data_IF_123626486931
#
_entry.id   IF_123626486931
#
_cell.length_a   1.000
_cell.length_b   1.000
_cell.length_c   1.000
_cell.angle_alpha   90.00
_cell.angle_beta   90.00
_cell.angle_gamma   90.00
#
_symmetry.space_group_name_H-M   'P 1'
#
loop_
_entity.id
_entity.type
_entity.pdbx_description
1 polymer ?
#
# COMPACT_ATOMS: atom_id res chain seq x y z
N UNK A 1 14.77 0.78 17.65
CA UNK A 1 13.23 0.63 17.68
C UNK A 1 13.59 0.39 15.90
N UNK A 2 13.37 -0.83 15.59
CA UNK A 2 13.09 -1.33 14.01
C UNK A 2 12.09 -0.92 13.48
N UNK A 3 11.79 0.22 12.56
CA UNK A 3 11.23 0.59 11.67
C UNK A 3 10.19 -0.44 11.07
N UNK A 4 8.71 -1.07 11.33
CA UNK A 4 8.31 -2.33 10.53
C UNK A 4 7.17 -1.77 9.66
N UNK A 5 7.29 -0.44 9.16
CA UNK A 5 6.16 0.14 8.55
C UNK A 5 6.80 1.23 7.77
N UNK A 6 6.06 1.55 6.25
CA UNK A 6 6.28 2.81 5.83
C UNK A 6 5.10 3.22 4.69
N UNK A 7 4.99 4.74 5.26
CA UNK A 7 3.82 5.11 4.68
C UNK A 7 3.88 5.84 3.70
N UNK A 8 3.08 6.44 2.60
CA UNK A 8 3.73 7.35 1.45
C UNK A 8 2.12 7.52 1.04
N UNK A 9 2.20 9.09 0.44
CA UNK A 9 1.30 9.51 -0.21
C UNK A 9 2.56 9.66 -1.93
N UNK A 10 1.31 8.94 -2.33
CA UNK A 10 1.65 8.61 -3.97
C UNK A 10 0.79 9.30 -4.93
N UNK A 11 1.15 10.48 -5.61
CA UNK A 11 0.34 11.59 -6.63
C UNK A 11 0.92 10.96 -7.82
N UNK A 12 0.68 9.91 -8.97
CA UNK A 12 1.08 9.49 -10.24
C UNK A 12 0.99 10.20 -11.13
N UNK A 13 1.09 11.16 -11.39
CA UNK A 13 0.61 12.30 -12.48
C UNK A 13 1.11 11.23 -13.74
N UNK A 14 2.21 10.65 -13.67
CA UNK A 14 2.53 9.62 -15.40
C UNK A 14 2.30 8.23 -14.81
N UNK A 15 2.27 7.11 -15.70
CA UNK A 15 2.11 5.87 -15.00
C UNK A 15 4.25 5.43 -14.50
N UNK A 16 4.08 5.26 -13.26
CA UNK A 16 5.32 4.65 -12.67
C UNK A 16 5.81 2.87 -13.20
N UNK A 17 7.05 2.87 -13.18
CA UNK A 17 7.62 1.49 -13.87
C UNK A 17 7.04 0.52 -13.09
N UNK A 18 7.11 -0.62 -13.92
CA UNK A 18 6.30 -1.82 -14.08
C UNK A 18 7.70 -2.46 -13.06
N UNK A 19 7.42 -3.07 -11.85
CA UNK A 19 8.26 -3.41 -10.87
C UNK A 19 7.56 -4.68 -10.02
N UNK A 20 8.55 -5.23 -9.29
CA UNK A 20 8.24 -6.42 -8.52
C UNK A 20 9.20 -6.22 -7.13
N UNK A 21 8.44 -6.85 -5.64
CA UNK A 21 9.66 -7.09 -4.68
C UNK A 21 9.93 -8.36 -4.39
N UNK A 22 10.65 -8.13 -3.81
CA UNK A 22 10.82 -9.92 -2.94
C UNK A 22 10.37 -9.75 -1.83
N UNK A 23 10.00 -11.60 -1.51
CA UNK A 23 9.76 -11.72 0.05
C UNK A 23 11.28 -11.46 0.87
N UNK A 24 11.14 -11.56 2.08
CA UNK A 24 11.60 -11.62 3.20
C UNK A 24 12.89 -12.21 2.75
N UNK A 25 12.96 -13.61 2.99
CA UNK A 25 14.05 -14.66 2.73
C UNK A 25 14.94 -14.57 1.30
N UNK A 26 14.22 -14.21 0.37
CA UNK A 26 14.99 -13.59 -0.76
C UNK A 26 15.98 -12.30 -0.59
N UNK A 27 15.16 -11.34 0.10
CA UNK A 27 15.52 -10.19 0.03
C UNK A 27 16.86 -9.98 1.16
N UNK A 28 16.67 -10.87 2.37
CA UNK A 28 17.78 -10.68 3.60
C UNK A 28 19.04 -11.52 2.69
N UNK A 29 18.32 -12.18 2.08
CA UNK A 29 20.11 -13.62 1.29
C UNK A 29 20.82 -12.88 0.51
N UNK A 30 19.84 -11.79 -0.45
CA UNK A 30 20.42 -11.09 -1.63
C UNK A 30 20.67 -10.17 -1.23
N UNK A 31 20.05 -8.92 -0.80
CA UNK A 31 20.08 -7.54 -0.70
C UNK A 31 20.71 -6.97 0.66
N UNK A 32 20.32 -7.97 2.03
CA UNK A 32 20.88 -7.35 3.18
C UNK A 32 19.83 -6.77 3.96
N UNK A 33 18.32 -6.98 3.77
CA UNK A 33 16.94 -5.81 3.67
C UNK A 33 15.60 -7.14 3.74
N UNK A 34 14.81 -6.68 3.78
CA UNK A 34 13.33 -7.42 4.15
C UNK A 34 12.59 -7.40 3.44
N UNK A 35 11.69 -8.19 2.66
CA UNK A 35 11.04 -7.70 1.54
C UNK A 35 9.96 -7.03 1.90
N UNK A 36 9.15 -6.61 0.75
CA UNK A 36 8.40 -5.66 0.47
C UNK A 36 6.75 -6.07 0.17
N UNK A 37 5.96 -6.53 1.08
CA UNK A 37 4.70 -6.91 0.83
C UNK A 37 4.16 -5.28 1.26
N UNK A 38 2.83 -4.80 0.21
CA UNK A 38 2.48 -3.23 0.42
C UNK A 38 1.04 -3.46 -0.25
N UNK A 39 0.02 -2.46 0.53
CA UNK A 39 -1.02 -2.37 0.18
C UNK A 39 -1.79 -0.79 -0.39
N UNK A 40 -2.32 -0.44 -1.47
CA UNK A 40 -2.63 0.92 -1.83
C UNK A 40 -4.10 0.59 -1.87
N UNK A 41 -4.19 2.28 -0.53
CA UNK A 41 -5.83 3.08 -0.98
C UNK A 41 -6.05 3.56 -1.98
N UNK A 42 -6.93 3.88 -2.61
CA UNK A 42 -7.18 5.10 -3.68
C UNK A 42 -7.75 6.51 -3.03
N UNK A 43 -7.06 7.44 -2.78
CA UNK A 43 -7.70 8.48 -2.18
C UNK A 43 -8.31 9.43 -3.49
N UNK A 44 -7.92 9.31 -4.63
CA UNK A 44 -8.38 9.47 -6.17
C UNK A 44 -8.19 9.46 -7.18
N UNK A 45 -9.27 9.01 -8.23
CA UNK A 45 -8.24 8.61 -9.31
C UNK A 45 -9.25 9.29 -10.61
N UNK A 46 -8.67 9.72 -11.85
CA UNK A 46 -8.80 10.08 -12.78
C UNK A 46 -10.13 8.86 -13.44
N UNK A 47 -11.01 9.47 -14.30
CA UNK A 47 -11.53 8.46 -15.18
C UNK A 47 -11.21 7.34 -16.39
N UNK A 48 -11.26 6.15 -15.85
CA UNK A 48 -9.98 5.56 -16.73
C UNK A 48 -9.06 5.17 -16.49
N UNK A 49 -8.10 6.05 -15.09
CA UNK A 49 -6.86 5.71 -14.41
C UNK A 49 -7.60 4.23 -13.72
N UNK A 50 -6.21 3.26 -13.78
CA UNK A 50 -6.00 1.92 -14.28
C UNK A 50 -4.46 1.78 -13.61
N UNK A 51 -4.39 0.37 -12.54
CA UNK A 51 -3.35 0.18 -12.69
C UNK A 51 -2.78 -0.98 -12.75
N UNK A 52 -1.68 -1.76 -12.81
CA UNK A 52 -1.51 -3.46 -13.43
C UNK A 52 -1.26 -3.92 -11.87
N UNK A 53 -1.99 -5.16 -11.61
CA UNK A 53 -1.36 -6.16 -10.28
C UNK A 53 -1.52 -7.42 -10.71
N UNK A 54 -0.58 -8.63 -11.25
CA UNK A 54 -0.26 -9.38 -11.19
C UNK A 54 -0.59 -10.01 -12.93
N UNK A 55 -0.26 -11.25 -13.27
CA UNK A 55 -0.25 -11.39 -14.58
C UNK A 55 -2.17 -11.55 -14.45
N UNK A 56 -2.27 -11.41 -15.50
CA UNK A 56 -3.68 -12.21 -16.69
C UNK A 56 -3.84 -13.28 -16.59
N UNK A 57 -2.88 -13.98 -16.97
CA UNK A 57 -2.79 -15.52 -16.67
C UNK A 57 -1.51 -16.01 -16.37
N UNK A 58 -1.64 -17.33 -16.13
CA UNK A 58 -0.35 -18.29 -15.75
C UNK A 58 1.02 -17.96 -16.97
N UNK A 59 2.32 -17.68 -16.67
CA UNK A 59 3.50 -17.60 -17.76
C UNK A 59 4.38 -18.05 -17.04
N UNK A 60 4.85 -18.72 -18.26
CA UNK A 60 6.79 -19.38 -17.70
C UNK A 60 7.56 -17.80 -17.59
N UNK A 61 8.57 -17.57 -16.53
CA UNK A 61 9.74 -17.14 -16.70
C UNK A 61 10.56 -16.66 -17.71
N UNK A 62 10.57 -17.90 -18.99
CA UNK A 62 10.78 -17.19 -19.86
C UNK A 62 10.17 -16.52 -21.09
N UNK A 63 8.46 -16.77 -21.04
CA UNK A 63 7.71 -15.71 -21.76
C UNK A 63 7.64 -14.08 -20.79
N UNK A 64 7.55 -14.30 -19.82
CA UNK A 64 7.92 -13.03 -19.04
C UNK A 64 9.18 -12.20 -19.16
N UNK A 65 10.23 -12.62 -19.31
CA UNK A 65 12.00 -12.47 -19.94
C UNK A 65 11.67 -11.39 -21.46
N UNK A 66 11.26 -12.83 -22.10
CA UNK A 66 11.18 -12.31 -23.57
C UNK A 66 10.30 -10.96 -24.08
N UNK A 67 9.27 -11.12 -23.27
CA UNK A 67 7.96 -9.87 -22.64
C UNK A 67 8.77 -8.62 -22.76
N UNK A 68 9.45 -8.69 -21.34
CA UNK A 68 9.98 -7.55 -20.69
C UNK A 68 11.08 -6.85 -22.30
N UNK A 69 12.15 -8.07 -22.89
CA UNK A 69 12.93 -7.22 -23.97
C UNK A 69 12.26 -7.16 -24.87
N UNK A 70 11.06 -7.53 -25.14
CA UNK A 70 10.49 -6.88 -26.74
C UNK A 70 9.46 -6.16 -26.45
N UNK A 71 9.78 -5.30 -25.31
CA UNK A 71 8.38 -3.97 -24.30
C UNK A 71 6.86 -4.53 -24.82
N UNK A 72 6.68 -6.08 -24.58
CA UNK A 72 5.06 -6.57 -24.45
C UNK A 72 4.66 -6.65 -22.77
N UNK A 73 5.10 -6.74 -22.26
CA UNK A 73 5.48 -7.02 -20.95
C UNK A 73 4.16 -6.70 -20.12
N UNK A 74 3.30 -5.63 -20.87
CA UNK A 74 2.16 -5.21 -20.52
C UNK A 74 0.57 -5.88 -21.19
N UNK A 75 1.56 -6.28 -21.95
CA UNK A 75 0.09 -7.66 -22.54
C UNK A 75 -0.08 -8.88 -21.65
N UNK A 76 0.63 -9.10 -20.93
CA UNK A 76 0.09 -10.31 -20.20
C UNK A 76 -0.07 -9.90 -18.54
N UNK A 77 0.28 -8.32 -18.22
CA UNK A 77 -0.10 -8.17 -16.71
C UNK A 77 -1.70 -7.60 -16.93
N UNK A 78 -2.20 -8.28 -15.69
CA UNK A 78 -4.01 -7.96 -15.12
C UNK A 78 -3.97 -6.33 -14.98
N UNK A 79 -4.68 -5.85 -15.62
CA UNK A 79 -4.94 -4.15 -15.74
C UNK A 79 -6.13 -4.46 -15.28
N UNK A 80 -6.82 -3.20 -13.88
CA UNK A 80 -7.31 -2.93 -12.98
C UNK A 80 -7.88 -1.22 -13.05
N UNK A 81 -8.76 -1.37 -13.63
CA UNK A 81 -9.40 0.38 -13.48
C UNK A 81 -10.01 0.69 -11.95
N UNK A 82 -9.54 1.30 -11.59
CA UNK A 82 -9.37 2.17 -9.95
C UNK A 82 -10.28 3.01 -10.31
N UNK A 83 -10.73 3.73 -8.76
CA UNK A 83 -11.81 4.82 -8.31
C UNK A 83 -11.03 5.20 -7.14
N UNK A 84 -11.66 6.44 -6.42
CA UNK A 84 -11.92 6.56 -4.91
C UNK A 84 -12.24 5.44 -3.97
N UNK A 85 -11.60 5.13 -2.79
CA UNK A 85 -12.11 4.00 -2.00
C UNK A 85 -11.90 2.97 -2.08
N UNK A 86 -11.11 2.20 -3.56
CA UNK A 86 -10.32 0.85 -3.92
C UNK A 86 -8.97 0.44 -2.97
N UNK A 87 -9.44 -0.76 -2.60
CA UNK A 87 -7.95 -1.14 -2.14
C UNK A 87 -7.30 -2.18 -3.03
N UNK A 88 -6.05 -2.31 -2.98
CA UNK A 88 -5.43 -3.67 -3.60
C UNK A 88 -4.17 -3.73 -2.91
N UNK A 89 -4.21 -5.37 -2.96
CA UNK A 89 -3.12 -5.79 -1.81
C UNK A 89 -2.16 -6.36 -3.18
N UNK A 90 -0.74 -5.93 -2.76
CA UNK A 90 0.36 -5.90 -3.33
C UNK A 90 1.33 -7.01 -2.74
N UNK A 91 1.31 -8.70 -2.81
CA UNK A 91 2.24 -9.51 -2.12
C UNK A 91 3.62 -9.35 -2.65
N UNK A 92 4.62 -9.84 -2.16
CA UNK A 92 5.83 -9.96 -2.71
C UNK A 92 5.64 -11.34 -4.32
N UNK A 93 6.55 -10.65 -5.10
CA UNK A 93 6.08 -11.50 -6.07
C UNK A 93 5.32 -11.35 -6.88
N UNK A 94 4.87 -10.07 -6.84
CA UNK A 94 3.94 -9.64 -7.68
C UNK A 94 3.59 -8.37 -8.76
N UNK A 95 3.96 -8.88 -9.64
CA UNK A 95 4.15 -7.75 -10.67
C UNK A 95 3.36 -6.72 -11.02
N UNK A 96 3.52 -5.42 -10.65
CA UNK A 96 2.56 -4.38 -10.32
C UNK A 96 3.23 -3.10 -11.09
N UNK A 97 2.17 -2.56 -11.48
CA UNK A 97 2.68 -0.76 -11.58
C UNK A 97 1.29 -0.19 -11.42
N UNK A 98 1.75 1.19 -10.52
CA UNK A 98 0.42 2.51 -10.65
C UNK A 98 0.32 3.33 -11.90
N UNK A 99 -0.75 3.17 -11.89
CA UNK A 99 -0.86 4.01 -13.96
C UNK A 99 -0.80 5.43 -13.57
N UNK A 100 -1.11 6.38 -14.55
CA UNK A 100 -1.49 7.82 -14.53
C UNK A 100 -2.29 8.46 -13.68
N UNK A 101 -2.83 9.24 -13.33
CA UNK A 101 -3.70 10.04 -12.51
C UNK A 101 -3.97 9.52 -11.85
N UNK A 102 -3.72 8.26 -10.48
CA UNK A 102 -3.91 7.97 -9.42
C UNK A 102 -3.59 8.72 -8.37
N UNK A 103 -3.91 9.22 -7.07
CA UNK A 103 -3.77 9.55 -5.95
C UNK A 103 -3.83 8.09 -4.82
N UNK A 104 -2.72 7.53 -4.37
CA UNK A 104 -2.97 6.73 -3.25
C UNK A 104 -1.93 6.60 -1.63
N UNK A 105 -2.88 6.24 -0.89
CA UNK A 105 -2.12 5.89 0.52
C UNK A 105 -1.32 4.40 0.19
N UNK A 106 -0.28 4.29 0.40
CA UNK A 106 0.60 2.84 0.23
C UNK A 106 1.26 2.80 1.65
N UNK A 107 0.45 1.83 1.84
CA UNK A 107 0.88 1.07 3.46
C UNK A 107 2.11 -0.39 3.03
N UNK A 108 3.46 -0.24 3.35
CA UNK A 108 4.10 -1.14 3.03
C UNK A 108 5.23 -1.76 4.21
N UNK A 109 5.88 -3.14 4.35
CA UNK A 109 6.98 -3.03 4.90
C UNK A 109 8.16 -1.96 4.98
N UNK A 110 8.76 -1.45 5.70
CA UNK A 110 9.86 -0.92 5.77
C UNK A 110 10.91 -1.62 4.63
N UNK A 111 11.00 -1.51 3.40
CA UNK A 111 11.55 -1.83 2.30
C UNK A 111 11.89 -1.05 1.52
N UNK A 112 12.86 -0.57 0.55
CA UNK A 112 13.60 -0.32 -0.27
C UNK A 112 13.39 -1.14 -1.81
N UNK A 113 13.47 -2.34 -1.04
CA UNK A 113 14.15 -3.20 -2.20
C UNK A 113 12.94 -3.70 -3.13
N UNK A 114 13.53 -2.97 -4.48
CA UNK A 114 12.25 -2.95 -5.33
C UNK A 114 13.22 -2.74 -6.85
N UNK A 115 12.86 -4.41 -7.96
CA UNK A 115 13.19 -5.02 -8.59
C UNK A 115 12.28 -4.20 -10.36
N UNK A 116 12.93 -3.42 -10.63
CA UNK A 116 12.36 -2.45 -12.15
C UNK A 116 12.49 -3.98 -13.13
N UNK A 117 11.55 -3.89 -13.76
CA UNK A 117 11.04 -4.84 -14.61
C UNK A 117 10.96 -3.78 -16.05
N UNK A 118 10.41 -3.04 -16.53
CA UNK A 118 9.97 -2.25 -17.50
C UNK A 118 9.91 -0.96 -17.49
N UNK A 119 10.39 -0.10 -17.66
CA UNK A 119 10.37 1.64 -17.74
C UNK A 119 9.61 2.20 -19.08
N UNK A 120 8.93 1.67 -19.92
CA UNK A 120 8.12 2.44 -20.90
C UNK A 120 9.64 3.03 -22.02
N UNK A 121 10.43 2.74 -21.84
CA UNK A 121 11.86 2.89 -22.96
C UNK A 121 12.38 4.38 -22.07
N UNK A 122 11.51 5.09 -21.20
CA UNK A 122 12.02 6.48 -20.60
C UNK A 122 13.73 6.77 -20.20
N UNK A 123 14.12 7.85 -20.85
CA UNK A 123 15.35 8.37 -20.33
C UNK A 123 15.33 9.41 -20.10
N UNK A 124 16.35 9.95 -19.23
CA UNK A 124 16.81 10.86 -18.51
C UNK A 124 17.41 12.24 -19.60
N UNK A 125 17.15 13.18 -19.07
CA UNK A 125 17.58 14.20 -19.87
C UNK A 125 19.20 13.88 -20.51
N UNK A 126 20.00 13.37 -20.20
CA UNK A 126 21.25 12.91 -20.90
C UNK A 126 20.95 11.75 -21.86
N UNK A 127 20.01 11.39 -21.94
CA UNK A 127 19.58 9.88 -23.32
C UNK A 127 19.86 8.84 -22.14
N UNK A 128 20.12 8.58 -20.65
CA UNK A 128 20.59 7.20 -20.49
C UNK A 128 18.80 6.38 -19.76
N UNK A 129 18.50 5.24 -19.58
CA UNK A 129 17.93 4.72 -19.38
C UNK A 129 18.02 4.37 -17.95
N UNK A 130 17.08 4.35 -17.11
CA UNK A 130 17.03 3.69 -15.46
C UNK A 130 16.72 1.96 -15.74
N UNK A 131 18.32 1.63 -14.90
CA UNK A 131 18.37 0.54 -14.59
C UNK A 131 17.19 -0.70 -14.67
N UNK A 132 17.67 -1.75 -15.23
CA UNK A 132 16.08 -2.56 -14.92
C UNK A 132 16.73 -4.05 -14.08
N UNK A 133 16.35 -4.74 -13.41
CA UNK A 133 16.61 -5.54 -12.53
C UNK A 133 16.28 -6.99 -13.17
N UNK A 134 16.33 -7.49 -14.24
CA UNK A 134 15.73 -8.56 -15.26
C UNK A 134 15.73 -10.04 -14.01
N UNK A 135 16.85 -10.34 -13.99
CA UNK A 135 17.23 -11.15 -13.35
C UNK A 135 16.81 -11.56 -12.30
N UNK A 136 17.00 -10.67 -10.96
CA UNK A 136 16.22 -10.91 -9.45
C UNK A 136 14.82 -10.79 -9.86
N UNK A 137 14.47 -9.71 -10.78
CA UNK A 137 13.11 -9.80 -10.85
C UNK A 137 12.59 -11.94 -10.91
N UNK A 138 12.80 -12.12 -12.47
CA UNK A 138 13.07 -13.25 -12.88
C UNK A 138 12.99 -14.38 -11.56
N UNK A 139 13.99 -13.91 -10.80
CA UNK A 139 13.75 -15.02 -9.64
C UNK A 139 13.09 -15.23 -8.64
N UNK A 140 12.19 -13.87 -8.24
CA UNK A 140 10.95 -13.27 -7.21
C UNK A 140 9.50 -13.79 -7.92
N UNK A 141 9.45 -13.68 -9.06
CA UNK A 141 8.56 -13.61 -9.60
C UNK A 141 7.31 -14.87 -9.41
N UNK A 142 5.93 -14.14 -8.70
CA UNK A 142 5.25 -15.66 -8.75
C UNK A 142 4.30 -15.86 -10.20
N UNK A 143 4.60 -16.89 -11.10
CA UNK A 143 3.88 -16.70 -12.48
C UNK A 143 3.00 -17.23 -12.56
N UNK A 144 1.96 -17.15 -11.79
CA UNK A 144 0.64 -17.27 -11.63
C UNK A 144 -0.59 -16.23 -12.09
N UNK A 145 -1.33 -17.01 -12.57
CA UNK A 145 -2.39 -15.47 -12.60
C UNK A 145 -2.99 -14.72 -11.54
N UNK A 146 -3.28 -13.21 -11.75
CA UNK A 146 -3.51 -12.89 -10.58
C UNK A 146 -5.29 -13.04 -10.01
N UNK A 147 -5.30 -13.31 -8.90
CA UNK A 147 -6.23 -13.55 -7.98
C UNK A 147 -6.65 -12.43 -6.93
N UNK A 148 -7.86 -11.46 -6.90
CA UNK A 148 -7.89 -10.59 -6.07
C UNK A 148 -8.12 -10.91 -4.78
N UNK A 149 -7.95 -11.03 -4.00
CA UNK A 149 -7.70 -10.91 -2.33
C UNK A 149 -8.89 -10.75 -1.38
N UNK A 150 -9.84 -11.84 -1.55
CA UNK A 150 -10.84 -11.58 -0.77
C UNK A 150 -10.87 -11.73 0.32
N UNK A 151 -10.08 -11.19 0.91
CA UNK A 151 -10.29 -10.64 2.39
C UNK A 151 -9.99 -9.73 2.99
N UNK A 152 -10.18 -8.92 1.79
CA UNK A 152 -9.88 -7.33 1.89
C UNK A 152 -11.56 -6.74 2.05
N UNK A 153 -11.59 -5.29 2.75
CA UNK A 153 -12.70 -4.70 2.63
C UNK A 153 -13.96 -5.36 3.90
N UNK A 154 -13.25 -5.47 4.73
CA UNK A 154 -14.36 -6.90 5.54
C UNK A 154 -14.58 -5.46 7.01
N UNK A 155 -16.31 -5.56 7.07
CA UNK A 155 -16.94 -4.93 8.22
C UNK A 155 -16.86 -5.22 9.27
N UNK A 156 -15.93 -4.35 10.32
CA UNK A 156 -15.50 -4.65 11.61
C UNK A 156 -16.33 -4.29 12.73
N UNK A 157 -17.14 -2.75 12.46
CA UNK A 157 -18.29 -2.22 13.48
C UNK A 157 -18.66 -1.28 12.43
N UNK A 158 -19.97 -1.39 12.66
CA UNK A 158 -20.88 -0.10 12.06
C UNK A 158 -21.99 0.44 13.09
N UNK A 159 -22.24 1.81 13.79
CA UNK A 159 -22.64 2.35 14.43
C UNK A 159 -23.29 3.95 14.31
N UNK A 160 -23.96 4.15 15.21
CA UNK A 160 -24.34 5.92 14.67
C UNK A 160 -22.95 6.76 14.91
N UNK A 161 -22.02 6.17 15.78
CA UNK A 161 -20.60 7.27 15.63
C UNK A 161 -19.64 6.93 14.77
N UNK A 162 -19.53 5.95 14.73
CA UNK A 162 -18.61 5.55 13.05
C UNK A 162 -19.12 4.07 13.11
N UNK A 163 -18.44 3.95 11.45
CA UNK A 163 -18.01 2.96 10.72
C UNK A 163 -16.61 2.48 10.50
N UNK A 164 -16.12 1.26 11.03
CA UNK A 164 -14.93 0.38 10.17
C UNK A 164 -15.23 -0.35 9.72
N UNK A 165 -14.05 -0.60 8.70
CA UNK A 165 -13.62 -1.91 7.58
C UNK A 165 -12.30 -2.60 7.98
N UNK A 166 -11.92 -3.29 8.16
CA UNK A 166 -10.25 -3.94 7.59
C UNK A 166 -10.15 -3.37 6.61
N UNK A 167 -9.20 -2.90 5.35
CA UNK A 167 -9.01 -2.86 4.31
C UNK A 167 -8.07 -4.47 4.11
N UNK A 168 -6.85 -4.30 4.72
CA UNK A 168 -6.36 -5.17 4.70
C UNK A 168 -5.57 -6.06 6.31
N UNK A 169 -5.84 -7.27 6.14
CA UNK A 169 -4.25 -8.29 6.64
C UNK A 169 -3.53 -8.79 6.53
N UNK A 170 -2.26 -9.15 6.58
CA UNK A 170 -0.89 -9.90 6.78
C UNK A 170 -0.09 -10.10 7.39
N UNK A 171 0.91 -10.60 7.80
CA UNK A 171 1.79 -11.02 8.59
C UNK A 171 2.34 -9.99 8.90
N UNK A 172 2.20 -8.56 8.19
CA UNK A 172 3.11 -7.79 8.68
C UNK A 172 2.69 -6.01 8.97
N UNK A 173 1.57 -5.97 8.90
CA UNK A 173 0.45 -5.46 9.25
C UNK A 173 -1.09 -5.50 8.85
N UNK A 174 -2.17 -4.62 9.60
CA UNK A 174 -3.01 -4.60 9.29
C UNK A 174 -3.35 -3.26 9.43
N UNK A 175 -4.35 -2.88 8.58
CA UNK A 175 -4.85 -1.23 7.77
C UNK A 175 -6.65 -1.20 8.45
N UNK A 176 -6.88 -0.51 8.76
CA UNK A 176 -8.33 -0.69 9.09
C UNK A 176 -8.87 1.33 9.02
N UNK A 177 -9.82 1.27 8.12
CA UNK A 177 -10.65 2.15 7.56
C UNK A 177 -11.68 2.77 9.11
N UNK A 178 -11.49 4.04 9.27
CA UNK A 178 -12.51 4.33 10.37
C UNK A 178 -13.25 5.72 9.57
N UNK A 179 -14.23 5.52 9.10
CA UNK A 179 -15.41 7.03 8.72
C UNK A 179 -16.09 7.51 10.37
N UNK A 180 -15.84 9.12 10.35
CA UNK A 180 -16.20 8.95 11.75
C UNK A 180 -16.95 10.05 11.70
N UNK A 181 -18.69 10.24 12.49
CA UNK A 181 -19.24 10.62 12.33
C UNK A 181 -19.09 11.83 13.78
N UNK A 182 -18.59 11.49 14.84
CA UNK A 182 -18.92 12.15 15.74
C UNK A 182 -17.12 11.83 16.59
N UNK A 183 -17.76 10.83 17.19
CA UNK A 183 -16.48 10.09 17.99
C UNK A 183 -16.09 9.09 17.39
N UNK A 184 -14.53 8.07 17.56
CA UNK A 184 -14.82 7.02 17.96
C UNK A 184 -13.48 6.35 18.80
N UNK A 185 -13.35 5.39 19.59
CA UNK A 185 -12.54 4.79 20.35
C UNK A 185 -11.72 3.74 20.08
N UNK A 186 -10.40 3.58 19.73
CA UNK A 186 -9.59 3.01 19.05
C UNK A 186 -8.46 2.17 20.04
N UNK A 187 -8.57 0.77 20.50
CA UNK A 187 -8.07 -0.07 21.08
C UNK A 187 -6.21 0.51 20.63
N UNK A 188 -5.52 0.32 21.85
CA UNK A 188 -4.29 0.30 21.35
C UNK A 188 -3.39 -0.71 22.86
N UNK A 189 -2.93 -1.80 22.00
CA UNK A 189 -2.36 -2.35 23.04
C UNK A 189 -0.73 -2.65 23.04
N UNK A 190 -0.53 -3.54 24.18
CA UNK A 190 0.75 -3.55 24.23
C UNK A 190 1.88 -3.70 23.14
N UNK A 191 1.32 -4.62 22.49
CA UNK A 191 1.94 -5.82 21.28
C UNK A 191 2.38 -4.94 20.23
N UNK A 192 1.95 -3.83 19.77
CA UNK A 192 1.90 -2.97 18.59
C UNK A 192 1.84 -1.06 19.00
N UNK A 193 2.74 -0.78 18.17
CA UNK A 193 2.18 1.21 18.16
C UNK A 193 0.99 1.26 17.52
N UNK A 194 0.08 2.25 17.26
CA UNK A 194 -0.85 2.44 16.01
C UNK A 194 -0.47 3.77 15.61
N UNK A 195 -0.66 3.63 14.30
CA UNK A 195 -0.28 4.74 13.46
C UNK A 195 -1.63 5.58 12.92
N UNK A 196 -2.32 6.59 13.00
CA UNK A 196 -3.59 7.39 12.66
C UNK A 196 -3.46 8.34 11.55
N UNK A 197 -3.71 8.33 10.38
CA UNK A 197 -3.43 8.89 8.87
C UNK A 197 -4.39 9.24 8.78
N UNK A 198 -4.94 10.82 8.59
CA UNK A 198 -5.93 11.36 9.00
C UNK A 198 -6.48 11.41 6.73
N UNK A 199 -7.18 11.05 5.99
CA UNK A 199 -7.40 11.19 4.87
C UNK A 199 -8.44 12.12 4.81
N UNK A 200 -9.34 12.26 5.38
CA UNK A 200 -10.35 13.78 5.44
C UNK A 200 -10.74 13.96 6.70
N UNK A 201 -11.16 15.11 6.50
CA UNK A 201 -11.60 15.62 7.62
C UNK A 201 -10.76 16.40 8.90
N UNK A 202 -12.03 16.83 9.49
CA UNK A 202 -10.58 17.78 11.04
C UNK A 202 -11.49 17.21 12.64
N UNK A 203 -10.88 17.57 13.42
CA UNK A 203 -11.15 17.33 14.68
C UNK A 203 -10.05 17.23 15.75
N UNK A 204 -10.17 16.49 16.61
CA UNK A 204 -9.52 16.36 17.50
C UNK A 204 -8.80 14.74 18.03
N UNK A 205 -7.62 14.61 18.62
CA UNK A 205 -7.05 13.07 18.92
C UNK A 205 -6.45 13.18 20.02
N UNK A 206 -6.73 11.94 21.11
CA UNK A 206 -6.23 12.17 22.51
C UNK A 206 -6.32 10.83 23.00
N UNK A 207 -5.23 10.42 23.74
CA UNK A 207 -5.08 8.61 24.55
C UNK A 207 -5.71 9.22 25.71
N UNK A 208 -6.80 8.06 26.06
CA UNK A 208 -7.97 8.36 27.47
C UNK A 208 -6.94 8.09 28.70
N UNK A 209 -5.54 8.00 28.29
CA UNK A 209 -4.83 8.27 29.73
C UNK A 209 -4.08 9.37 29.68
N UNK A 210 -4.42 10.25 28.85
CA UNK A 210 -3.49 11.34 29.07
C UNK A 210 -4.30 12.77 28.65
N UNK A 211 -5.03 13.39 29.13
CA UNK A 211 -5.76 15.10 29.17
C UNK A 211 -5.26 15.81 27.75
N UNK A 212 -4.22 15.36 27.76
CA UNK A 212 -3.77 16.63 26.23
C UNK A 212 -4.64 16.58 25.04
N UNK A 213 -5.62 16.94 24.05
CA UNK A 213 -6.08 16.72 23.05
C UNK A 213 -5.53 17.35 22.47
N UNK A 214 -5.08 17.16 21.21
CA UNK A 214 -4.19 17.93 19.76
C UNK A 214 -4.82 17.78 18.65
N UNK A 215 -5.58 18.97 18.07
CA UNK A 215 -6.22 19.15 16.57
C UNK A 215 -5.85 18.60 15.76
N UNK A 216 -6.43 18.39 14.54
CA UNK A 216 -6.09 17.76 13.59
C UNK A 216 -7.14 18.09 12.76
N UNK A 217 -6.17 17.73 11.06
CA UNK A 217 -7.03 18.29 9.82
C UNK A 217 -6.16 17.94 8.65
N UNK A 218 -6.99 16.95 7.56
CA UNK A 218 -6.57 16.00 6.24
C UNK A 218 -5.04 16.33 5.77
N UNK A 219 -4.28 14.95 6.01
CA UNK A 219 -3.02 14.97 5.62
C UNK A 219 -1.86 15.14 6.79
N UNK A 220 -2.63 14.93 7.91
CA UNK A 220 -1.58 14.70 9.62
C UNK A 220 -1.85 13.44 9.50
N UNK A 221 -0.93 13.12 10.28
CA UNK A 221 -0.68 11.57 10.47
C UNK A 221 -0.26 11.48 12.26
N UNK A 222 -0.31 10.49 12.95
CA UNK A 222 -0.24 10.62 14.44
C UNK A 222 0.26 9.24 14.83
N UNK A 223 1.32 9.20 15.45
CA UNK A 223 2.07 7.75 16.26
C UNK A 223 1.69 7.69 17.42
N UNK A 224 1.20 6.66 17.64
CA UNK A 224 0.95 6.34 19.57
C UNK A 224 1.51 5.14 19.67
N UNK A 225 2.23 5.08 20.73
CA UNK A 225 3.25 4.17 21.14
C UNK A 225 2.33 2.57 21.75
N UNK A 226 2.89 1.71 21.65
CA UNK A 226 1.81 0.47 22.07
C UNK A 226 1.87 0.83 23.90
N UNK A 227 0.96 0.38 24.20
CA UNK A 227 0.28 0.00 25.54
C UNK A 227 -1.53 0.31 25.80
N UNK A 228 -1.84 -0.76 27.03
CA UNK A 228 -3.28 -0.56 27.33
C UNK A 228 -4.01 0.72 27.73
N UNK A 229 -4.48 1.41 26.40
CA UNK A 229 -5.21 2.53 26.54
C UNK A 229 -5.96 2.72 24.71
N UNK A 230 -6.77 3.63 25.15
CA UNK A 230 -7.83 3.97 23.88
C UNK A 230 -6.54 5.50 23.54
N UNK A 231 -6.85 5.18 21.92
CA UNK A 231 -7.08 6.77 21.05
C UNK A 231 -8.58 6.85 20.75
N UNK A 232 -9.12 8.48 21.47
CA UNK A 232 -10.10 9.27 21.21
C UNK A 232 -10.14 10.20 19.97
N UNK A 233 -10.89 10.13 18.89
CA UNK A 233 -11.21 10.49 17.72
C UNK A 233 -12.51 11.29 17.81
N UNK A 234 -12.04 12.56 17.50
CA UNK A 234 -13.54 13.29 18.03
C UNK A 234 -13.28 14.12 16.92
N UNK A 235 -14.95 14.60 15.77
CA UNK A 235 -15.30 15.22 14.76
C UNK A 235 -15.06 14.57 13.59
N UNK A 236 -15.67 14.91 12.98
CA UNK A 236 -16.40 14.36 11.21
C UNK A 236 -14.93 13.90 10.64
N UNK A 237 -14.36 13.12 9.93
CA UNK A 237 -12.97 12.64 9.96
C UNK A 237 -13.43 11.01 8.72
N UNK A 238 -12.43 11.01 8.26
CA UNK A 238 -12.06 9.71 7.59
C UNK A 238 -10.37 9.11 8.15
N UNK A 239 -10.02 8.16 8.47
CA UNK A 239 -8.74 8.00 9.26
C UNK A 239 -8.37 6.90 8.45
N UNK A 240 -7.24 6.48 8.28
CA UNK A 240 -6.91 5.23 8.09
C UNK A 240 -5.58 4.90 9.43
N UNK A 241 -5.93 3.50 9.85
CA UNK A 241 -4.94 3.16 10.94
C UNK A 241 -4.48 1.87 10.83
N UNK A 242 -3.12 2.23 11.21
CA UNK A 242 -2.66 0.58 10.67
C UNK A 242 -1.38 0.33 11.85
N UNK A 243 -1.36 -1.02 12.11
CA UNK A 243 -0.43 -1.40 12.75
C UNK A 243 0.12 -2.76 12.74
N UNK A 244 1.09 -3.24 13.27
CA UNK A 244 1.90 -4.90 13.18
C UNK A 244 1.84 -5.69 14.00
#
# INVERSE_FOLDING_TARGET
MYKRQLIKFIDAKQALSIQIHPDDEYALENENEYGKNEMWYVLDAEPGAYLYCGLSRASSKEEIEERIKNNTITEILNKIEVKKGDVVMVKAGTIHAIGAGIFICEIQQNSNCTYRMYDYDRRDKFGNPRELHIAKSLDVVNPVKYEKDNKCNVMLAHNEHYMSKRLVQCKYFEVIKYEIEDEAKIPVDEASFLSVIVIDGEGTIMTDDNDKELKFKAGESFFINAGKRNVVVKGRSTCIITHV
#
